data_IF_737732719134
#
_entry.id   IF_737732719134
#
_cell.length_a   1.000
_cell.length_b   1.000
_cell.length_c   1.000
_cell.angle_alpha   90.00
_cell.angle_beta   90.00
_cell.angle_gamma   90.00
#
_symmetry.space_group_name_H-M   'P 1'
#
loop_
_entity.id
_entity.type
_entity.pdbx_description
1 polymer ?
#
# COMPACT_ATOMS: atom_id res chain seq x y z
N UNK A 1 45.28 -11.92 75.22
CA UNK A 1 46.01 -10.02 75.26
C UNK A 1 46.35 -10.02 74.09
N UNK A 2 46.08 -8.76 73.54
CA UNK A 2 46.38 -8.20 71.91
C UNK A 2 47.98 -8.09 71.70
N UNK A 3 48.36 -8.93 70.78
CA UNK A 3 49.94 -8.51 70.96
C UNK A 3 49.98 -7.61 70.59
N UNK A 4 49.14 -6.26 69.68
CA UNK A 4 49.83 -5.04 69.32
C UNK A 4 49.88 -4.16 71.05
N UNK A 5 49.21 -4.69 71.70
CA UNK A 5 49.51 -4.09 73.14
C UNK A 5 50.68 -5.04 74.05
N UNK A 6 51.00 -5.82 73.64
CA UNK A 6 52.70 -6.65 73.96
C UNK A 6 53.96 -6.09 73.68
N UNK A 7 53.75 -5.86 72.29
CA UNK A 7 54.35 -4.98 70.99
C UNK A 7 54.47 -3.49 71.82
N UNK A 8 53.57 -2.93 71.68
CA UNK A 8 53.77 -1.80 72.89
C UNK A 8 54.62 -2.10 73.97
N UNK A 9 54.01 -2.32 74.79
CA UNK A 9 54.71 -2.87 75.96
C UNK A 9 56.23 -3.07 76.05
N UNK A 10 56.80 -4.09 74.90
CA UNK A 10 58.12 -4.25 74.83
C UNK A 10 58.68 -3.06 74.01
N UNK A 11 58.24 -2.26 72.79
CA UNK A 11 58.92 -0.83 72.78
C UNK A 11 58.59 0.48 73.83
N UNK A 12 57.73 0.51 74.51
CA UNK A 12 57.93 1.47 75.95
C UNK A 12 58.70 0.85 76.71
N UNK A 13 59.53 -0.43 77.33
CA UNK A 13 60.37 -0.78 77.94
C UNK A 13 61.18 -0.34 77.47
N UNK A 14 61.90 -0.07 76.08
CA UNK A 14 63.16 -0.26 75.56
C UNK A 14 63.27 1.21 75.41
N UNK A 15 62.48 2.35 75.09
CA UNK A 15 62.25 3.86 74.90
C UNK A 15 62.40 4.67 76.38
N UNK A 16 62.29 3.64 77.72
CA UNK A 16 62.43 5.05 78.44
C UNK A 16 63.48 3.89 79.17
N UNK A 17 64.77 3.09 78.43
CA UNK A 17 66.07 2.72 78.85
C UNK A 17 66.96 3.99 78.32
N UNK A 18 67.54 5.03 79.13
CA UNK A 18 68.63 5.47 79.09
C UNK A 18 69.92 5.33 79.04
N UNK A 19 70.67 5.58 78.17
CA UNK A 19 71.80 5.37 77.67
C UNK A 19 72.79 6.18 78.99
N UNK A 20 73.43 5.66 80.14
CA UNK A 20 74.26 5.98 81.03
C UNK A 20 75.25 5.90 80.94
N UNK A 21 76.77 6.40 81.82
CA UNK A 21 78.35 6.22 81.47
C UNK A 21 78.53 5.05 81.55
N UNK A 22 79.81 4.67 80.40
CA UNK A 22 79.99 3.51 80.08
C UNK A 22 79.00 2.67 79.59
N UNK A 23 77.73 3.25 79.04
CA UNK A 23 76.97 2.38 78.02
C UNK A 23 76.17 0.95 78.70
N UNK A 24 76.05 1.51 80.09
CA UNK A 24 74.58 0.91 81.25
C UNK A 24 73.46 1.27 80.67
N UNK A 25 72.61 0.29 80.46
CA UNK A 25 71.22 0.85 80.14
C UNK A 25 70.77 1.18 81.83
N UNK A 26 70.27 2.16 81.93
CA UNK A 26 69.52 2.62 83.11
C UNK A 26 68.38 2.48 82.88
N UNK A 27 67.13 2.03 83.93
CA UNK A 27 65.93 1.73 83.60
C UNK A 27 65.45 0.69 83.20
N UNK A 28 66.19 0.51 82.32
CA UNK A 28 65.58 -1.41 81.77
C UNK A 28 65.69 -2.50 82.44
N UNK A 29 64.39 -2.95 82.37
CA UNK A 29 64.41 -4.16 82.94
C UNK A 29 64.63 -5.76 82.33
N UNK A 30 65.28 -6.57 82.07
CA UNK A 30 65.85 -7.66 81.16
C UNK A 30 64.52 -8.45 81.75
N UNK A 31 64.38 -8.67 82.38
CA UNK A 31 63.66 -9.74 83.09
C UNK A 31 61.72 -9.87 82.47
N UNK A 32 61.32 -8.41 82.69
CA UNK A 32 59.99 -7.75 81.95
C UNK A 32 60.06 -7.82 80.71
N UNK A 33 61.38 -7.35 79.90
CA UNK A 33 61.70 -7.72 78.35
C UNK A 33 61.80 -8.82 77.96
N UNK A 34 62.23 -9.72 78.87
CA UNK A 34 62.05 -11.06 78.49
C UNK A 34 60.86 -11.69 78.47
N UNK A 35 60.10 -11.90 79.41
CA UNK A 35 58.49 -12.37 80.04
C UNK A 35 57.81 -11.54 78.73
N UNK A 36 57.89 -10.42 78.50
CA UNK A 36 56.74 -9.90 77.24
C UNK A 36 57.28 -10.54 76.08
N UNK A 37 58.75 -10.49 75.71
CA UNK A 37 59.12 -11.49 74.30
C UNK A 37 58.51 -12.68 74.21
N UNK A 38 58.79 -13.52 75.48
CA UNK A 38 57.98 -15.05 75.71
C UNK A 38 56.14 -14.80 75.10
N UNK A 39 55.84 -14.05 75.97
CA UNK A 39 54.33 -13.74 75.71
C UNK A 39 53.96 -13.56 74.56
N UNK A 40 54.39 -12.92 73.46
CA UNK A 40 54.75 -12.43 72.24
C UNK A 40 54.92 -13.71 71.49
N UNK A 41 55.81 -14.39 71.55
CA UNK A 41 56.50 -15.73 70.60
C UNK A 41 55.25 -16.67 71.22
N UNK A 42 54.60 -16.78 71.99
CA UNK A 42 53.75 -17.74 73.02
C UNK A 42 52.04 -17.75 71.94
N UNK A 43 51.75 -16.11 71.46
CA UNK A 43 50.62 -15.83 71.17
C UNK A 43 50.37 -15.79 69.77
N UNK A 44 52.12 -14.93 69.32
CA UNK A 44 52.16 -14.61 68.04
C UNK A 44 51.49 -15.85 66.84
N UNK A 45 51.48 -17.42 66.96
CA UNK A 45 51.55 -18.46 65.83
C UNK A 45 49.91 -18.41 65.81
N UNK A 46 49.12 -18.60 66.99
CA UNK A 46 47.46 -18.16 67.31
C UNK A 46 47.45 -16.84 66.54
N UNK A 47 47.13 -15.83 66.34
CA UNK A 47 46.93 -14.44 65.63
C UNK A 47 47.30 -14.78 64.36
N UNK A 48 48.80 -14.84 64.32
CA UNK A 48 49.16 -15.28 62.96
C UNK A 48 47.73 -16.81 61.85
N UNK A 49 47.94 -17.15 62.79
CA UNK A 49 46.55 -18.63 62.10
C UNK A 49 45.21 -17.45 62.46
N UNK A 50 44.50 -17.06 63.04
CA UNK A 50 43.18 -16.08 62.92
C UNK A 50 43.94 -15.42 62.11
N UNK A 51 44.72 -14.82 61.55
CA UNK A 51 44.67 -13.50 60.08
C UNK A 51 44.48 -14.22 58.96
N UNK A 52 45.32 -15.84 59.17
CA UNK A 52 45.15 -16.43 57.82
C UNK A 52 43.78 -17.26 57.47
N UNK A 53 43.30 -17.60 58.73
CA UNK A 53 41.97 -17.81 58.49
C UNK A 53 40.74 -17.12 58.06
N UNK A 54 40.79 -15.69 58.61
CA UNK A 54 39.98 -14.21 57.88
C UNK A 54 40.59 -14.45 56.80
N UNK A 55 41.99 -13.70 55.96
CA UNK A 55 42.30 -13.72 54.98
C UNK A 55 41.38 -15.01 53.77
N UNK A 56 41.56 -15.55 54.31
CA UNK A 56 40.73 -16.97 53.56
C UNK A 56 39.25 -17.10 53.72
N UNK A 57 38.90 -16.95 54.74
CA UNK A 57 36.88 -16.83 55.18
C UNK A 57 36.64 -15.59 54.15
N UNK A 58 37.51 -14.11 53.94
CA UNK A 58 37.21 -13.20 53.01
C UNK A 58 37.54 -13.59 51.77
N UNK A 59 38.35 -14.29 51.01
CA UNK A 59 38.55 -15.10 49.61
C UNK A 59 37.58 -15.43 49.03
N UNK A 60 37.19 -16.62 50.22
CA UNK A 60 35.82 -17.65 49.84
C UNK A 60 33.95 -16.49 49.57
N UNK A 61 34.54 -15.62 50.67
CA UNK A 61 33.45 -14.57 50.74
C UNK A 61 33.17 -13.68 49.54
N UNK A 62 34.47 -13.65 49.18
CA UNK A 62 34.18 -12.96 48.25
C UNK A 62 34.29 -13.45 46.91
N UNK A 63 34.51 -14.64 46.47
CA UNK A 63 34.40 -15.55 45.56
C UNK A 63 33.12 -15.87 45.39
N UNK A 64 32.46 -15.90 46.65
CA UNK A 64 31.01 -16.67 46.25
C UNK A 64 29.75 -14.91 45.75
N UNK A 65 30.38 -13.83 46.63
CA UNK A 65 30.01 -12.80 46.31
C UNK A 65 29.77 -12.22 44.49
N UNK A 66 31.23 -13.09 44.02
CA UNK A 66 31.20 -13.16 42.84
C UNK A 66 30.02 -13.38 41.88
N UNK A 67 30.54 -15.02 42.19
CA UNK A 67 29.39 -15.87 41.62
C UNK A 67 28.01 -15.25 41.86
N UNK A 68 27.32 -15.03 42.86
CA UNK A 68 25.85 -14.11 42.60
C UNK A 68 26.09 -13.66 42.22
N UNK A 69 26.72 -11.89 42.71
CA UNK A 69 26.91 -11.04 40.90
C UNK A 69 26.89 -11.69 39.92
N UNK A 70 27.39 -12.39 39.52
CA UNK A 70 27.84 -13.11 37.93
C UNK A 70 26.08 -13.59 37.71
N UNK A 71 25.81 -14.59 38.21
CA UNK A 71 24.22 -15.33 38.48
C UNK A 71 22.82 -13.92 38.26
N UNK A 72 22.96 -12.86 39.21
CA UNK A 72 22.67 -12.04 39.26
C UNK A 72 22.79 -11.55 37.24
N UNK A 73 23.32 -11.02 37.11
CA UNK A 73 24.09 -10.43 35.72
C UNK A 73 23.29 -11.11 34.99
N UNK A 74 23.56 -12.73 34.65
CA UNK A 74 23.13 -13.44 33.99
C UNK A 74 21.62 -13.30 33.67
N UNK A 75 21.15 -13.59 34.32
CA UNK A 75 19.66 -13.54 34.43
C UNK A 75 18.96 -12.23 34.46
N UNK A 76 19.27 -11.13 34.60
CA UNK A 76 19.00 -9.85 34.42
C UNK A 76 19.43 -10.07 32.77
N UNK A 77 20.33 -10.72 32.05
CA UNK A 77 20.65 -10.51 30.65
C UNK A 77 19.60 -11.35 30.13
N UNK A 78 19.52 -12.64 30.77
CA UNK A 78 18.66 -13.56 29.94
C UNK A 78 17.12 -12.97 30.03
N UNK A 79 16.33 -12.64 30.80
CA UNK A 79 15.09 -11.74 31.35
C UNK A 79 15.03 -10.56 30.26
N UNK A 80 16.34 -9.60 30.04
CA UNK A 80 15.90 -8.14 29.12
C UNK A 80 15.90 -8.67 27.32
N UNK A 81 16.65 -10.05 27.72
CA UNK A 81 16.59 -10.64 26.01
C UNK A 81 15.37 -10.81 25.75
N UNK A 82 15.05 -11.98 26.49
CA UNK A 82 13.46 -12.69 26.50
C UNK A 82 12.73 -11.70 26.52
N UNK A 83 12.83 -10.45 26.93
CA UNK A 83 11.83 -9.37 26.84
C UNK A 83 11.82 -8.48 25.51
N UNK A 84 13.01 -8.07 25.12
CA UNK A 84 13.35 -8.01 23.90
C UNK A 84 12.73 -8.95 22.68
N UNK A 85 12.47 -9.89 22.71
CA UNK A 85 12.24 -10.91 21.35
C UNK A 85 10.75 -10.36 21.76
N UNK A 86 10.30 -11.09 23.22
CA UNK A 86 8.95 -10.40 23.27
C UNK A 86 8.27 -8.94 22.54
N UNK A 87 8.46 -8.32 23.17
CA UNK A 87 8.22 -7.17 22.24
C UNK A 87 8.48 -6.65 20.69
N UNK A 88 9.82 -7.46 19.98
CA UNK A 88 10.11 -7.30 18.98
C UNK A 88 9.00 -8.19 18.35
N UNK A 89 8.44 -9.47 18.77
CA UNK A 89 7.13 -10.39 18.15
C UNK A 89 5.93 -9.77 18.19
N UNK A 90 5.44 -8.91 19.38
CA UNK A 90 4.55 -8.19 19.51
C UNK A 90 4.36 -6.99 18.39
N UNK A 91 5.56 -6.17 17.99
CA UNK A 91 5.47 -5.64 17.21
C UNK A 91 5.41 -6.07 15.71
N UNK A 92 5.90 -7.38 15.36
CA UNK A 92 6.14 -7.98 14.20
C UNK A 92 4.60 -8.56 14.09
N UNK A 93 4.15 -9.21 15.21
CA UNK A 93 2.71 -9.46 15.01
C UNK A 93 1.46 -8.60 14.89
N UNK A 94 2.11 -6.95 15.43
CA UNK A 94 1.22 -5.84 15.17
C UNK A 94 1.16 -5.25 13.84
N UNK A 95 2.51 -5.50 13.62
CA UNK A 95 2.60 -4.57 11.66
C UNK A 95 1.94 -5.52 10.91
N UNK A 96 1.68 -6.74 10.68
CA UNK A 96 1.28 -7.68 10.38
C UNK A 96 -0.47 -7.50 10.42
N UNK A 97 -1.04 -7.40 11.68
CA UNK A 97 -2.41 -7.31 11.47
C UNK A 97 -2.99 -5.87 11.10
N UNK A 98 -1.97 -4.78 11.05
CA UNK A 98 -1.92 -3.48 10.59
C UNK A 98 -2.15 -4.11 9.42
N UNK A 99 -0.90 -4.35 8.63
CA UNK A 99 -1.03 -4.55 7.48
C UNK A 99 -2.14 -5.30 6.72
N UNK A 100 -2.72 -6.49 7.52
CA UNK A 100 -3.73 -6.79 6.93
C UNK A 100 -5.35 -5.86 6.71
N UNK A 101 -5.69 -5.13 8.24
CA UNK A 101 -6.31 -4.03 7.81
C UNK A 101 -6.56 -3.67 6.99
N UNK A 102 -5.09 -2.86 6.89
CA UNK A 102 -4.97 -1.98 5.58
C UNK A 102 -4.83 -2.37 3.92
N UNK A 103 -5.03 -3.44 4.07
CA UNK A 103 -5.23 -4.27 2.91
C UNK A 103 -6.88 -4.88 2.34
N UNK A 104 -7.33 -4.79 3.92
CA UNK A 104 -8.90 -5.61 3.52
C UNK A 104 -9.76 -3.90 3.36
N UNK A 105 -9.08 -2.99 3.73
CA UNK A 105 -9.90 -1.38 3.71
C UNK A 105 -9.37 -1.24 2.08
N UNK A 106 -8.54 -1.14 1.89
CA UNK A 106 -8.11 -0.90 0.56
C UNK A 106 -8.95 -1.21 -0.24
N UNK A 107 -8.62 -2.95 -0.44
CA UNK A 107 -9.86 -3.82 -1.31
C UNK A 107 -11.35 -3.40 -1.43
N UNK A 108 -11.38 -2.93 -0.20
CA UNK A 108 -13.11 -2.37 0.25
C UNK A 108 -13.30 -1.32 -0.50
N UNK A 109 -12.29 -0.29 -0.55
CA UNK A 109 -12.47 0.90 -0.93
C UNK A 109 -12.26 1.11 -2.78
N UNK A 110 -11.82 0.06 -3.13
CA UNK A 110 -11.56 -0.34 -4.42
C UNK A 110 -12.97 -0.31 -5.19
N UNK A 111 -13.29 -1.39 -4.21
CA UNK A 111 -14.77 -1.85 -4.64
C UNK A 111 -15.68 -1.37 -4.53
N UNK A 112 -15.68 -0.11 -4.04
CA UNK A 112 -16.43 1.24 -3.93
C UNK A 112 -16.18 2.23 -4.86
N UNK A 113 -15.17 2.29 -4.92
CA UNK A 113 -15.17 2.83 -6.04
C UNK A 113 -15.07 2.57 -7.44
N UNK A 114 -15.37 1.40 -7.40
CA UNK A 114 -15.43 1.04 -9.19
C UNK A 114 -16.82 0.52 -8.87
N UNK A 115 -17.96 0.40 -7.94
CA UNK A 115 -19.43 0.57 -7.94
C UNK A 115 -19.98 2.37 -8.25
N UNK A 116 -18.77 2.93 -7.76
CA UNK A 116 -19.30 4.28 -7.96
C UNK A 116 -19.01 4.89 -9.25
N UNK A 117 -17.97 3.98 -10.11
CA UNK A 117 -17.91 4.01 -11.39
C UNK A 117 -18.72 3.96 -12.32
N UNK A 118 -19.09 2.45 -12.07
CA UNK A 118 -20.56 2.03 -12.58
C UNK A 118 -21.15 2.50 -12.51
N UNK A 119 -22.15 3.31 -11.47
CA UNK A 119 -22.80 4.11 -11.33
C UNK A 119 -22.93 5.26 -12.11
N UNK A 120 -22.42 5.90 -12.40
CA UNK A 120 -21.88 7.08 -12.65
C UNK A 120 -21.60 6.92 -13.97
N UNK A 121 -21.39 5.77 -14.71
CA UNK A 121 -21.28 5.74 -16.18
C UNK A 121 -22.88 5.13 -16.75
N UNK A 122 -23.25 4.58 -16.31
CA UNK A 122 -24.92 3.83 -15.98
C UNK A 122 -25.48 5.14 -16.26
N UNK A 123 -25.42 6.06 -15.27
CA UNK A 123 -26.69 7.25 -14.97
C UNK A 123 -26.27 8.14 -16.52
N UNK A 124 -24.36 8.56 -17.03
CA UNK A 124 -24.71 8.77 -17.73
C UNK A 124 -25.14 8.74 -18.96
N UNK A 125 -25.27 7.33 -19.39
CA UNK A 125 -25.57 6.90 -20.52
C UNK A 125 -27.35 6.87 -20.20
N UNK A 126 -28.15 6.80 -19.48
CA UNK A 126 -28.81 7.15 -19.37
C UNK A 126 -29.65 8.42 -19.62
N UNK A 127 -28.60 9.41 -18.89
CA UNK A 127 -28.72 10.86 -19.43
C UNK A 127 -28.56 11.42 -21.02
N UNK A 128 -27.86 10.68 -21.56
CA UNK A 128 -27.63 10.65 -22.95
C UNK A 128 -28.87 9.83 -23.56
N UNK A 129 -28.88 8.56 -23.39
CA UNK A 129 -30.39 8.47 -23.96
C UNK A 129 -31.42 8.78 -23.60
N UNK A 130 -31.82 9.68 -22.85
CA UNK A 130 -33.25 10.43 -22.73
C UNK A 130 -32.85 11.47 -23.13
N UNK A 131 -31.58 12.27 -23.50
CA UNK A 131 -31.53 13.56 -24.19
C UNK A 131 -31.15 13.61 -25.47
N UNK A 132 -30.88 12.41 -26.05
CA UNK A 132 -31.46 11.68 -27.50
C UNK A 132 -32.92 11.65 -28.14
N UNK A 133 -33.92 10.97 -27.00
CA UNK A 133 -34.65 10.80 -27.21
C UNK A 133 -35.62 12.20 -26.88
N UNK A 134 -35.15 12.83 -26.17
CA UNK A 134 -35.88 14.50 -26.25
C UNK A 134 -35.48 15.35 -27.21
N UNK A 135 -34.40 15.07 -27.57
CA UNK A 135 -33.87 15.68 -29.17
C UNK A 135 -34.70 14.86 -30.33
N UNK A 136 -34.99 14.25 -30.26
CA UNK A 136 -35.61 13.69 -31.57
C UNK A 136 -36.87 14.23 -31.95
N UNK A 137 -37.70 13.88 -30.40
CA UNK A 137 -38.90 14.37 -30.08
C UNK A 137 -39.32 15.44 -31.00
N UNK A 138 -37.83 16.52 -29.88
CA UNK A 138 -38.26 17.86 -30.28
C UNK A 138 -37.81 18.40 -31.42
N UNK A 139 -37.29 17.55 -32.30
CA UNK A 139 -37.28 18.16 -33.91
C UNK A 139 -38.72 17.80 -34.64
N UNK A 140 -38.75 16.16 -34.10
CA UNK A 140 -40.19 15.83 -35.33
C UNK A 140 -41.42 16.93 -34.78
N UNK A 141 -41.44 17.30 -33.36
CA UNK A 141 -42.56 18.33 -33.20
C UNK A 141 -42.38 19.93 -34.10
N UNK A 142 -40.74 20.30 -34.17
CA UNK A 142 -40.30 21.43 -34.88
C UNK A 142 -41.74 21.77 -35.64
N UNK A 143 -42.10 23.05 -35.71
CA UNK A 143 -42.81 23.82 -36.67
C UNK A 143 -42.04 23.80 -38.06
N UNK A 144 -40.76 23.41 -38.44
CA UNK A 144 -39.94 23.50 -39.32
C UNK A 144 -39.92 22.47 -39.84
N UNK A 145 -39.89 20.88 -39.37
CA UNK A 145 -39.96 19.40 -39.91
C UNK A 145 -41.50 19.76 -40.19
N UNK A 146 -42.46 19.78 -39.45
CA UNK A 146 -43.70 19.50 -39.88
C UNK A 146 -44.00 20.25 -41.81
N UNK A 147 -43.61 21.67 -41.53
CA UNK A 147 -43.65 22.52 -42.50
C UNK A 147 -42.84 22.07 -43.95
N UNK A 148 -41.62 21.02 -43.24
CA UNK A 148 -40.51 20.70 -44.76
C UNK A 148 -41.24 19.68 -45.00
N UNK A 149 -42.11 18.66 -44.20
CA UNK A 149 -42.49 17.48 -44.01
C UNK A 149 -43.89 17.35 -45.51
N UNK A 150 -44.53 18.55 -45.08
CA UNK A 150 -45.77 18.88 -45.89
C UNK A 150 -45.43 19.41 -47.29
N UNK A 151 -44.17 20.29 -47.14
CA UNK A 151 -44.07 21.12 -48.47
C UNK A 151 -42.62 19.83 -49.02
N UNK A 152 -42.36 18.82 -48.77
CA UNK A 152 -41.89 17.43 -49.34
C UNK A 152 -42.64 16.48 -49.75
N UNK A 153 -44.02 16.53 -49.45
CA UNK A 153 -45.20 15.77 -49.67
C UNK A 153 -45.89 16.51 -51.05
N UNK A 154 -46.51 17.75 -50.65
CA UNK A 154 -46.69 18.59 -52.16
C UNK A 154 -46.16 18.56 -53.17
N UNK A 155 -44.08 19.06 -52.99
CA UNK A 155 -43.95 18.36 -54.75
C UNK A 155 -44.07 16.76 -54.91
N UNK A 156 -43.54 15.87 -53.63
CA UNK A 156 -44.01 14.47 -54.65
C UNK A 156 -44.97 14.39 -55.38
N UNK A 157 -46.52 15.13 -54.76
CA UNK A 157 -47.75 15.07 -55.92
C UNK A 157 -47.52 15.82 -57.01
N UNK A 158 -47.18 16.70 -57.06
CA UNK A 158 -46.92 17.48 -57.57
C UNK A 158 -45.64 16.94 -59.19
N UNK A 159 -44.74 16.32 -58.94
CA UNK A 159 -44.15 15.61 -59.94
C UNK A 159 -44.84 14.24 -60.59
N UNK A 160 -45.90 13.60 -59.42
CA UNK A 160 -46.41 12.57 -59.91
C UNK A 160 -47.49 12.77 -60.89
N UNK A 161 -48.07 14.09 -60.25
CA UNK A 161 -49.24 14.64 -61.51
C UNK A 161 -48.31 15.12 -62.77
N UNK A 162 -47.36 16.28 -62.70
CA UNK A 162 -46.62 16.43 -63.76
C UNK A 162 -46.33 14.63 -64.64
N UNK A 163 -45.75 13.92 -63.81
CA UNK A 163 -45.20 12.69 -65.09
C UNK A 163 -46.68 12.24 -65.09
N UNK A 164 -47.88 12.21 -64.85
CA UNK A 164 -48.86 11.69 -65.08
C UNK A 164 -49.28 12.46 -66.44
N UNK A 165 -49.19 13.42 -66.54
CA UNK A 165 -49.49 14.56 -67.53
C UNK A 165 -49.10 14.66 -68.44
N UNK A 166 -47.22 14.32 -67.83
CA UNK A 166 -46.45 14.06 -69.29
C UNK A 166 -46.70 12.50 -70.45
N UNK A 167 -46.65 11.63 -69.28
CA UNK A 167 -47.46 10.48 -70.12
C UNK A 167 -48.23 10.40 -70.95
N UNK A 168 -49.71 10.84 -70.15
CA UNK A 168 -50.51 10.88 -71.00
C UNK A 168 -50.65 11.96 -72.34
N UNK A 169 -49.67 13.04 -72.25
CA UNK A 169 -49.09 13.74 -73.50
C UNK A 169 -48.80 12.95 -74.56
N UNK A 170 -48.03 12.14 -73.94
CA UNK A 170 -46.84 11.30 -75.14
C UNK A 170 -47.83 10.56 -75.66
N UNK A 171 -48.72 9.99 -75.06
CA UNK A 171 -49.91 8.66 -75.60
C UNK A 171 -50.73 9.43 -76.39
N UNK A 172 -51.50 10.76 -76.19
CA UNK A 172 -52.03 11.23 -77.02
C UNK A 172 -51.31 11.90 -78.52
N UNK A 173 -49.90 12.60 -78.33
CA UNK A 173 -49.12 12.49 -79.44
C UNK A 173 -49.41 11.59 -80.53
N UNK A 174 -48.51 10.61 -79.62
CA UNK A 174 -48.01 8.89 -80.52
C UNK A 174 -49.38 8.63 -80.84
N UNK A 175 -50.76 8.64 -80.29
CA UNK A 175 -51.77 8.42 -81.35
C UNK A 175 -51.93 9.13 -82.89
N UNK A 176 -52.33 10.78 -82.21
CA UNK A 176 -51.96 11.52 -83.48
C UNK A 176 -51.13 11.48 -84.72
N UNK A 177 -49.52 11.27 -84.56
CA UNK A 177 -49.14 10.89 -84.80
C UNK A 177 -48.91 9.31 -85.74
N UNK A 178 -49.83 8.19 -84.93
CA UNK A 178 -50.09 7.01 -85.84
C UNK A 178 -51.49 7.34 -87.10
N UNK A 179 -52.26 7.58 -86.37
CA UNK A 179 -53.22 8.27 -87.32
C UNK A 179 -52.94 8.80 -88.31
N UNK A 180 -52.20 10.06 -88.61
CA UNK A 180 -51.54 10.71 -89.78
C UNK A 180 -50.34 9.75 -90.52
N UNK A 181 -49.85 8.53 -89.82
CA UNK A 181 -49.33 7.66 -90.66
C UNK A 181 -50.05 6.78 -91.27
N UNK A 182 -51.43 6.25 -90.68
CA UNK A 182 -52.47 5.68 -91.17
C UNK A 182 -53.25 6.35 -92.65
N UNK A 183 -53.78 7.74 -92.44
CA UNK A 183 -53.78 7.90 -93.92
C UNK A 183 -52.80 7.96 -94.59
N UNK A 184 -51.80 8.38 -94.52
CA UNK A 184 -50.68 8.47 -95.18
C UNK A 184 -50.35 7.20 -96.16
N UNK A 185 -50.79 5.88 -95.61
CA UNK A 185 -50.31 4.58 -96.09
C UNK A 185 -51.64 4.06 -96.63
N UNK A 186 -52.90 4.66 -96.23
CA UNK A 186 -53.96 4.54 -97.04
C UNK A 186 -53.90 5.13 -98.65
N UNK A 187 -53.67 6.20 -98.43
CA UNK A 187 -53.34 6.78 -99.78
C UNK A 187 -52.27 6.57 -100.52
N UNK A 188 -51.40 5.68 -99.97
CA UNK A 188 -50.66 5.35 -101.08
C UNK A 188 -50.54 4.09 -101.35
N UNK A 189 -51.33 3.19 -100.75
CA UNK A 189 -52.42 1.72 -101.29
C UNK A 189 -53.32 2.12 -101.89
N UNK A 190 -54.04 3.07 -102.03
CA UNK A 190 -55.03 3.39 -102.79
C UNK A 190 -54.39 4.06 -104.42
N UNK A 191 -53.21 3.91 -104.15
CA UNK A 191 -52.55 4.83 -105.56
C UNK A 191 -51.72 3.55 -106.42
N UNK A 192 -51.16 2.82 -105.19
CA UNK A 192 -50.95 1.42 -105.68
C UNK A 192 -52.18 0.78 -106.61
N UNK A 193 -53.21 0.49 -105.52
CA UNK A 193 -54.31 -0.30 -106.09
C UNK A 193 -54.74 0.18 -107.79
N UNK A 194 -55.04 1.53 -107.77
CA UNK A 194 -55.32 2.21 -108.91
C UNK A 194 -53.82 1.62 -109.83
N UNK A 195 -52.89 1.75 -109.99
CA UNK A 195 -51.81 1.44 -110.68
C UNK A 195 -51.67 -0.01 -111.13
N UNK A 196 -52.68 -1.12 -109.89
CA UNK A 196 -52.24 -2.24 -110.61
C UNK A 196 -53.75 -2.61 -111.22
N UNK A 197 -55.35 -1.90 -110.95
CA UNK A 197 -56.54 -1.69 -112.25
C UNK A 197 -55.51 -1.40 -113.53
N UNK A 198 -55.10 0.12 -113.39
CA UNK A 198 -55.06 0.52 -114.74
C UNK A 198 -53.95 -0.51 -115.64
N UNK A 199 -52.67 -1.14 -114.78
CA UNK A 199 -52.05 -2.71 -115.47
C UNK A 199 -53.10 -3.31 -115.97
N UNK A 200 -54.10 -4.26 -114.86
CA UNK A 200 -54.17 -5.39 -115.40
C UNK A 200 -55.67 -4.62 -116.58
N UNK A 201 -56.17 -3.57 -116.62
CA UNK A 201 -56.95 -3.37 -117.76
C UNK A 201 -56.01 -3.32 -118.70
N UNK A 202 -55.00 -2.69 -119.09
CA UNK A 202 -53.92 -2.30 -120.24
C UNK A 202 -53.34 -4.13 -120.77
N UNK A 203 -54.59 -5.39 -120.64
CA UNK A 203 -54.29 -6.16 -121.37
C UNK A 203 -55.64 -6.75 -122.32
#
# INVERSE_FOLDING_TARGET
MDILKLLSELEDIVDHARRGPMGILIGFSEERFHITLMKIRANLPEEVKRAANIAQQREQLLEEARQQAERIRQEARESLLAEQERRQNELAQMRLKMQQELEEERKRLEKEALKILDQAREQAHQILKEAEARAAHLITESVIYKEAEKRAQALRLEAENDAAATRHGADEYAKTVLSSMEEVLQRALLQVQKGKELLSNSK
#
